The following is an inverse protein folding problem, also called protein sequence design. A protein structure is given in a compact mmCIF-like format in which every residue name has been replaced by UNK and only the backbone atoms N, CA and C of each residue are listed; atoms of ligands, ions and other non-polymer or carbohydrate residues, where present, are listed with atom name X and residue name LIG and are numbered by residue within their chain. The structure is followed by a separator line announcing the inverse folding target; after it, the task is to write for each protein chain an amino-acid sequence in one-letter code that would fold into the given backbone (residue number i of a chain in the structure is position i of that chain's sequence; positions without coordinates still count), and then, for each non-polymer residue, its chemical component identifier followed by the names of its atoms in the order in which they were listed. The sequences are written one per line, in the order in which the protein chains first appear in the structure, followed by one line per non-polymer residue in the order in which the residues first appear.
data_IF_334169800729
#
_entry.id   IF_334169800729
#
_cell.length_a   1.000
_cell.length_b   1.000
_cell.length_c   1.000
_cell.angle_alpha   90.00
_cell.angle_beta   90.00
_cell.angle_gamma   90.00
#
_symmetry.space_group_name_H-M   'P 1'
#
loop_
_entity.id
_entity.type
_entity.pdbx_description
1 polymer ?
#
# COMPACT_ATOMS: atom_id res chain seq x y z
N UNK A 1 -14.71 7.04 29.96
CA UNK A 1 -14.25 8.64 30.58
C UNK A 1 -15.94 9.11 30.86
N UNK A 2 -15.99 9.84 31.86
CA UNK A 2 -17.18 10.17 31.59
C UNK A 2 -17.33 11.62 31.04
N UNK A 3 -18.07 12.43 30.11
CA UNK A 3 -17.97 13.80 29.12
C UNK A 3 -17.80 14.62 30.35
N UNK A 4 -16.93 15.91 30.51
CA UNK A 4 -16.68 17.15 31.01
C UNK A 4 -17.98 17.81 31.15
N UNK A 5 -18.52 18.48 32.29
CA UNK A 5 -19.42 19.38 32.43
C UNK A 5 -19.41 20.39 31.97
N UNK A 6 -20.12 21.12 30.61
CA UNK A 6 -19.69 22.35 29.97
C UNK A 6 -21.33 22.66 30.05
N UNK A 7 -21.35 24.46 29.92
CA UNK A 7 -22.26 25.18 29.83
C UNK A 7 -23.50 25.11 28.78
N UNK A 8 -22.77 24.65 27.59
CA UNK A 8 -23.74 24.67 26.17
C UNK A 8 -23.79 23.77 25.34
N UNK A 9 -24.48 22.84 26.35
CA UNK A 9 -24.42 20.86 25.53
C UNK A 9 -25.10 21.02 24.43
N UNK A 10 -25.56 22.41 23.81
CA UNK A 10 -26.40 22.24 23.17
C UNK A 10 -26.01 22.12 21.55
N UNK A 11 -24.56 22.89 21.51
CA UNK A 11 -23.24 22.50 20.52
C UNK A 11 -23.19 21.62 20.40
N UNK A 12 -22.60 20.67 21.07
CA UNK A 12 -22.49 19.23 20.16
C UNK A 12 -22.81 18.21 21.18
N UNK A 13 -23.20 17.19 20.94
CA UNK A 13 -23.16 16.01 21.66
C UNK A 13 -22.03 14.78 21.52
N UNK A 14 -21.16 15.28 20.72
CA UNK A 14 -19.68 14.09 20.69
C UNK A 14 -18.78 14.29 21.72
N UNK A 15 -18.90 13.13 22.30
CA UNK A 15 -17.62 13.33 23.54
C UNK A 15 -16.54 13.97 23.74
N UNK A 16 -15.89 13.93 22.12
CA UNK A 16 -14.76 14.69 21.73
C UNK A 16 -14.71 16.17 21.47
N UNK A 17 -15.64 16.89 21.16
CA UNK A 17 -16.44 17.91 21.53
C UNK A 17 -16.39 18.79 22.57
N UNK A 18 -17.28 17.97 23.56
CA UNK A 18 -17.18 18.24 25.04
C UNK A 18 -16.14 18.54 25.67
N UNK A 19 -14.70 17.87 25.03
CA UNK A 19 -13.58 17.93 25.97
C UNK A 19 -12.88 19.45 25.36
N UNK A 20 -13.22 19.68 24.24
CA UNK A 20 -12.78 21.08 23.77
C UNK A 20 -13.54 21.95 23.83
N UNK A 21 -15.11 22.08 23.75
CA UNK A 21 -16.31 22.55 24.66
C UNK A 21 -15.46 23.44 25.70
N UNK A 22 -14.69 22.27 26.81
CA UNK A 22 -14.98 22.82 28.24
C UNK A 22 -13.22 23.40 28.35
N UNK A 23 -12.55 23.34 27.40
CA UNK A 23 -11.66 24.28 27.51
C UNK A 23 -11.72 25.29 26.62
N UNK A 24 -12.77 25.95 25.57
CA UNK A 24 -13.26 27.07 25.64
C UNK A 24 -13.90 27.55 26.42
N UNK A 25 -14.41 26.91 27.38
CA UNK A 25 -15.74 27.76 28.13
C UNK A 25 -14.18 28.01 29.59
N UNK A 26 -13.75 27.31 29.59
CA UNK A 26 -12.78 27.73 30.59
C UNK A 26 -11.53 29.15 30.38
N UNK A 27 -11.53 29.31 28.86
CA UNK A 27 -10.47 30.10 28.40
C UNK A 27 -11.84 31.40 28.18
N UNK A 28 -12.89 31.18 28.64
CA UNK A 28 -13.92 32.66 27.68
C UNK A 28 -14.08 32.36 26.21
N UNK A 29 -13.86 31.61 25.90
CA UNK A 29 -13.88 31.86 24.45
C UNK A 29 -15.43 30.66 23.94
N UNK A 30 -15.77 30.78 22.86
CA UNK A 30 -17.38 30.46 22.30
C UNK A 30 -16.75 29.81 20.81
N UNK A 31 -17.19 28.54 20.65
CA UNK A 31 -16.81 28.20 19.23
C UNK A 31 -17.66 28.83 18.13
N UNK A 32 -16.79 28.67 16.84
CA UNK A 32 -17.30 30.02 15.69
C UNK A 32 -18.39 29.03 15.14
N UNK A 33 -19.27 30.06 14.59
CA UNK A 33 -20.67 29.70 13.74
C UNK A 33 -20.28 28.84 12.67
N UNK A 34 -21.00 27.93 12.47
CA UNK A 34 -20.68 27.57 11.14
C UNK A 34 -20.62 28.14 9.86
N UNK A 35 -19.78 27.29 9.23
CA UNK A 35 -19.61 28.10 7.80
C UNK A 35 -20.67 28.04 6.88
N UNK A 36 -20.86 28.92 5.77
CA UNK A 36 -21.85 28.42 4.95
C UNK A 36 -21.64 27.37 4.05
N UNK A 37 -22.74 26.80 3.54
CA UNK A 37 -22.99 25.75 2.63
C UNK A 37 -21.78 25.70 1.51
N UNK A 38 -22.02 26.94 0.92
CA UNK A 38 -21.01 27.12 -0.16
C UNK A 38 -19.27 26.57 0.16
N UNK A 39 -19.06 27.35 1.26
CA UNK A 39 -17.42 27.07 2.46
C UNK A 39 -17.49 25.47 2.69
N UNK A 40 -18.69 24.92 3.26
CA UNK A 40 -18.56 23.63 3.62
C UNK A 40 -18.59 22.41 2.69
N UNK A 41 -19.07 23.01 1.44
CA UNK A 41 -18.99 21.75 0.38
C UNK A 41 -17.77 21.73 0.30
N UNK A 42 -16.86 23.51 -0.56
CA UNK A 42 -15.96 23.58 -0.52
C UNK A 42 -14.52 22.58 -0.02
N UNK A 43 -14.81 22.97 1.20
CA UNK A 43 -13.82 22.49 2.55
C UNK A 43 -13.71 21.11 2.41
N UNK A 44 -15.19 20.03 2.91
CA UNK A 44 -14.86 18.62 3.01
C UNK A 44 -14.42 17.99 1.44
N UNK A 45 -14.83 18.79 0.29
CA UNK A 45 -14.43 18.22 -1.33
C UNK A 45 -12.89 18.08 -0.74
N UNK A 46 -11.74 19.39 -0.96
CA UNK A 46 -10.83 19.00 -0.68
C UNK A 46 -9.84 17.90 0.09
N UNK A 47 -10.95 18.03 1.84
CA UNK A 47 -10.42 17.37 3.04
C UNK A 47 -10.44 15.82 2.23
N UNK A 48 -11.37 15.64 1.87
CA UNK A 48 -11.90 14.41 1.92
C UNK A 48 -11.19 13.43 0.27
N UNK A 49 -11.39 14.72 -1.03
CA UNK A 49 -10.97 13.69 -1.84
C UNK A 49 -9.72 14.54 -3.04
N UNK A 50 -9.59 15.62 -2.20
CA UNK A 50 -8.06 16.73 -2.51
C UNK A 50 -9.00 17.36 -4.02
N UNK A 51 -9.61 17.28 -4.17
CA UNK A 51 -10.57 17.65 -5.40
C UNK A 51 -11.36 18.68 -5.40
N UNK A 52 -11.60 19.64 -5.84
CA UNK A 52 -12.93 20.68 -5.75
C UNK A 52 -14.04 19.83 -5.89
N UNK A 53 -14.91 20.53 -5.59
CA UNK A 53 -16.73 19.56 -5.69
C UNK A 53 -17.14 20.18 -7.37
N UNK A 54 -17.63 19.39 -7.77
CA UNK A 54 -18.59 19.64 -9.42
C UNK A 54 -19.73 20.73 -8.89
N UNK A 55 -20.07 21.89 -10.25
CA UNK A 55 -20.94 22.35 -10.25
C UNK A 55 -22.33 22.03 -9.75
N UNK A 56 -22.66 20.72 -10.13
CA UNK A 56 -23.71 19.96 -9.75
C UNK A 56 -23.87 19.46 -8.69
N UNK A 57 -22.90 18.78 -7.73
CA UNK A 57 -22.18 18.93 -6.26
C UNK A 57 -22.97 20.19 -5.38
N UNK A 58 -22.39 20.81 -6.15
CA UNK A 58 -22.69 22.56 -5.47
C UNK A 58 -24.17 23.21 -5.48
N UNK A 59 -24.54 22.83 -6.71
CA UNK A 59 -26.48 22.77 -6.87
C UNK A 59 -27.23 21.56 -5.89
N UNK A 60 -26.84 20.50 -5.78
CA UNK A 60 -27.10 19.35 -5.08
C UNK A 60 -27.16 20.00 -3.43
N UNK A 61 -25.97 20.04 -3.18
CA UNK A 61 -26.17 20.63 -1.44
C UNK A 61 -26.79 21.59 -1.08
N UNK A 62 -26.61 22.86 -1.91
CA UNK A 62 -27.43 23.74 -1.59
C UNK A 62 -28.90 23.61 -1.73
N UNK A 63 -29.68 22.74 -2.42
CA UNK A 63 -30.74 22.91 -2.59
C UNK A 63 -31.43 21.56 -1.61
N UNK A 64 -30.42 20.51 -0.99
CA UNK A 64 -30.67 19.54 0.37
C UNK A 64 -31.11 20.42 1.31
N UNK A 65 -32.44 20.69 1.86
CA UNK A 65 -32.79 20.95 3.13
C UNK A 65 -32.57 20.20 4.36
N UNK A 66 -32.88 18.98 3.93
CA UNK A 66 -32.38 17.91 4.73
C UNK A 66 -31.73 18.19 5.77
N UNK A 67 -31.90 17.42 7.48
CA UNK A 67 -30.98 17.82 8.08
C UNK A 67 -30.33 17.16 8.50
N UNK A 68 -29.81 16.25 7.52
CA UNK A 68 -28.91 14.94 7.12
C UNK A 68 -28.08 15.26 5.52
N UNK A 69 -28.37 16.43 5.27
CA UNK A 69 -27.55 16.75 3.70
C UNK A 69 -25.53 17.02 3.85
N UNK A 70 -25.41 17.51 5.11
CA UNK A 70 -23.68 17.21 5.17
C UNK A 70 -23.35 15.56 5.55
N UNK A 71 -24.08 14.71 6.08
CA UNK A 71 -23.82 13.48 5.99
C UNK A 71 -23.76 12.83 4.78
N UNK A 72 -24.33 13.14 4.29
CA UNK A 72 -25.35 12.21 3.26
C UNK A 72 -23.93 13.08 2.19
N UNK A 73 -23.44 14.23 2.46
CA UNK A 73 -22.58 14.77 1.43
C UNK A 73 -20.93 14.10 1.47
N UNK A 74 -21.25 13.94 2.52
CA UNK A 74 -19.78 13.76 3.54
C UNK A 74 -19.66 11.93 2.64
N UNK A 75 -20.91 11.02 3.32
CA UNK A 75 -21.34 9.47 2.39
C UNK A 75 -20.71 9.85 0.79
N UNK A 76 -21.37 10.56 0.60
CA UNK A 76 -20.56 10.66 -1.02
C UNK A 76 -19.47 10.42 -1.45
N UNK A 77 -18.66 11.52 -0.85
CA UNK A 77 -17.41 12.60 -0.84
C UNK A 77 -16.27 10.84 -0.44
N UNK A 78 -17.00 9.86 0.41
CA UNK A 78 -16.02 9.11 1.06
C UNK A 78 -16.13 7.92 0.41
N UNK A 79 -17.55 7.63 -0.81
CA UNK A 79 -17.47 6.44 -2.03
C UNK A 79 -16.92 6.53 -3.44
N UNK A 80 -15.94 8.10 -3.73
CA UNK A 80 -15.29 8.40 -4.23
C UNK A 80 -14.34 7.56 -4.76
N UNK A 81 -13.43 7.11 -5.74
CA UNK A 81 -12.31 6.69 -5.38
C UNK A 81 -11.52 7.79 -4.99
N UNK A 82 -11.13 8.67 -5.57
CA UNK A 82 -10.03 9.76 -5.55
C UNK A 82 -9.81 9.85 -3.77
N UNK A 83 -11.25 9.21 -2.39
CA UNK A 83 -10.75 9.57 -1.08
C UNK A 83 -9.95 8.40 -1.34
N UNK A 84 -9.08 7.11 -1.51
CA UNK A 84 -8.24 6.55 -0.92
C UNK A 84 -7.80 6.87 -2.00
N UNK A 85 -6.93 7.77 -3.45
CA UNK A 85 -5.99 8.31 -3.43
C UNK A 85 -5.52 9.41 -2.84
N UNK A 86 -6.18 10.58 -1.94
CA UNK A 86 -5.67 11.56 -1.81
C UNK A 86 -5.73 11.30 -0.33
N UNK A 87 -6.30 10.31 0.68
CA UNK A 87 -6.06 9.84 2.21
C UNK A 87 -4.54 8.95 1.64
N UNK A 88 -4.25 7.54 0.75
CA UNK A 88 -2.99 7.21 0.77
C UNK A 88 -1.95 8.19 0.52
N UNK A 89 -1.92 9.08 0.05
CA UNK A 89 -0.44 9.82 -0.49
C UNK A 89 -0.18 10.29 1.03
N UNK A 90 -0.84 10.98 2.07
CA UNK A 90 -0.44 10.87 3.42
C UNK A 90 -0.06 9.76 4.40
N UNK A 91 -0.64 8.93 3.79
CA UNK A 91 0.44 7.55 4.68
C UNK A 91 1.46 6.99 3.80
N UNK A 92 1.43 7.71 2.11
CA UNK A 92 2.86 6.78 1.43
C UNK A 92 4.11 7.88 2.01
N UNK A 93 3.96 9.13 2.41
CA UNK A 93 4.74 9.66 2.64
C UNK A 93 5.19 9.39 4.02
N UNK A 94 4.24 9.08 4.70
CA UNK A 94 4.25 8.40 6.32
C UNK A 94 5.23 7.42 6.66
N UNK A 95 5.15 6.13 5.31
CA UNK A 95 5.47 4.94 5.61
C UNK A 95 7.54 5.43 4.57
N UNK A 96 7.07 6.30 4.22
CA UNK A 96 9.16 6.76 3.12
C UNK A 96 8.43 5.79 1.96
N UNK A 97 7.50 5.81 1.39
CA UNK A 97 7.22 5.14 0.20
C UNK A 97 7.77 5.84 -0.73
N UNK A 98 8.91 5.63 -2.22
CA UNK A 98 10.02 5.70 -2.98
C UNK A 98 10.13 5.03 -4.07
N UNK A 99 9.96 5.63 -5.03
CA UNK A 99 10.10 4.88 -6.62
C UNK A 99 11.73 4.41 -6.60
N UNK A 100 12.60 4.63 -6.07
CA UNK A 100 13.84 4.53 -6.23
C UNK A 100 14.41 4.48 -5.04
N UNK A 101 15.23 3.77 -4.76
CA UNK A 101 16.57 3.35 -4.20
C UNK A 101 16.68 4.35 -2.46
N UNK A 102 16.99 5.78 -3.03
CA UNK A 102 17.24 6.86 -2.18
C UNK A 102 18.75 6.74 -2.01
N UNK A 103 19.49 6.05 -2.10
CA UNK A 103 21.11 6.43 -1.57
C UNK A 103 21.70 6.01 -2.69
N UNK A 104 23.01 6.62 -3.09
CA UNK A 104 24.01 6.11 -4.17
C UNK A 104 23.78 6.52 -5.50
N UNK A 105 23.29 4.50 -6.04
CA UNK A 105 23.34 4.66 -7.90
C UNK A 105 21.53 4.87 -8.02
N UNK A 106 21.14 4.89 -6.93
CA UNK A 106 19.35 5.12 -6.78
C UNK A 106 18.55 4.91 -7.82
N UNK A 107 18.64 3.05 -7.62
CA UNK A 107 18.00 2.27 -8.55
C UNK A 107 16.58 2.75 -8.67
N UNK A 108 15.63 2.44 -9.54
CA UNK A 108 14.47 2.51 -9.90
C UNK A 108 13.87 1.23 -8.62
N UNK A 109 12.62 1.21 -8.09
CA UNK A 109 11.99 -0.03 -7.26
C UNK A 109 10.66 0.07 -7.53
N UNK A 110 9.70 -1.21 -8.42
CA UNK A 110 8.66 -1.35 -8.39
C UNK A 110 8.11 -1.47 -7.19
N UNK A 111 7.42 -0.40 -6.68
CA UNK A 111 6.82 -0.99 -5.15
C UNK A 111 5.04 -0.79 -5.55
N UNK A 112 4.43 -0.74 -6.93
CA UNK A 112 3.38 -0.15 -7.32
C UNK A 112 2.20 -1.02 -6.78
N UNK A 113 2.37 -2.26 -6.63
CA UNK A 113 1.01 -3.08 -5.76
C UNK A 113 1.45 -2.76 -4.24
N UNK A 114 1.84 -2.13 -3.41
CA UNK A 114 2.13 -1.86 -2.48
C UNK A 114 0.80 -0.40 -2.38
N UNK A 115 1.35 0.77 -3.13
CA UNK A 115 0.76 1.82 -3.63
C UNK A 115 -0.62 1.46 -3.88
N UNK A 116 -1.15 0.71 -4.33
CA UNK A 116 -2.27 0.51 -5.23
C UNK A 116 -3.17 -0.14 -4.00
N UNK A 117 -2.03 -1.09 -3.13
CA UNK A 117 -3.17 -1.67 -1.78
C UNK A 117 -3.34 -0.60 -1.17
N UNK A 118 -2.74 0.38 -0.93
CA UNK A 118 -2.73 1.05 0.43
C UNK A 118 -4.13 1.98 -0.37
N UNK A 119 -4.07 2.65 -1.56
CA UNK A 119 -5.60 3.23 -2.13
C UNK A 119 -6.88 1.90 -2.11
N UNK A 120 -6.54 1.39 -2.40
CA UNK A 120 -7.86 0.15 -2.18
C UNK A 120 -8.36 -0.16 -0.81
N UNK A 121 -7.14 -0.24 0.07
CA UNK A 121 -7.39 -0.35 1.54
C UNK A 121 -8.26 1.21 2.08
N UNK A 122 -7.79 1.98 1.92
CA UNK A 122 -8.56 3.08 2.47
C UNK A 122 -10.58 2.93 1.55
N UNK A 123 -10.14 2.79 0.44
CA UNK A 123 -11.25 3.03 -0.21
C UNK A 123 -12.60 1.90 0.20
N UNK A 124 -12.00 0.41 0.63
CA UNK A 124 -12.93 -0.64 0.89
C UNK A 124 -13.16 -0.09 2.39
N UNK A 125 -12.61 0.58 2.69
CA UNK A 125 -12.27 0.50 4.59
C UNK A 125 -12.29 -0.57 5.40
N UNK A 126 -11.03 -0.82 4.76
CA UNK A 126 -10.35 -2.47 6.01
C UNK A 126 -10.51 -1.52 7.03
N UNK A 127 -10.56 -2.53 7.95
CA UNK A 127 -10.36 -2.17 9.10
C UNK A 127 -9.10 -1.57 9.95
N UNK A 128 -8.99 -0.92 10.78
CA UNK A 128 -7.22 -0.40 10.82
C UNK A 128 -6.42 -1.22 11.46
N UNK A 129 -7.11 -2.47 12.23
CA UNK A 129 -6.77 -3.44 12.71
C UNK A 129 -6.11 -4.85 11.65
N UNK A 130 -6.05 -5.09 10.48
CA UNK A 130 -5.91 -5.71 9.54
C UNK A 130 -5.08 -5.17 8.89
N UNK A 131 -5.33 -3.64 8.46
CA UNK A 131 -4.37 -2.96 7.77
C UNK A 131 -3.20 -2.67 8.52
N UNK A 132 -2.98 -2.93 9.71
CA UNK A 132 -1.71 -2.74 10.11
C UNK A 132 -1.35 -4.16 10.46
N UNK A 133 -2.13 -4.93 10.95
CA UNK A 133 -1.15 -6.83 10.75
C UNK A 133 -0.78 -6.77 9.40
N UNK A 134 -1.71 -6.39 8.22
CA UNK A 134 -0.81 -7.00 6.83
C UNK A 134 0.28 -6.09 7.00
N UNK A 135 0.46 -4.72 7.02
CA UNK A 135 1.37 -4.08 7.08
C UNK A 135 3.12 -4.89 7.10
N UNK A 136 2.65 -4.80 8.71
CA UNK A 136 3.69 -5.38 9.56
C UNK A 136 4.16 -6.87 9.49
N UNK A 137 3.16 -7.71 9.27
CA UNK A 137 3.24 -9.53 9.36
C UNK A 137 2.56 -9.80 8.25
N UNK A 138 1.94 -9.04 7.23
CA UNK A 138 0.94 -10.11 6.07
C UNK A 138 1.61 -11.52 5.52
N UNK A 139 3.16 -11.54 5.18
CA UNK A 139 3.79 -12.62 4.84
C UNK A 139 4.16 -14.16 5.67
N UNK A 140 3.76 -13.59 7.25
CA UNK A 140 3.65 -14.91 8.36
C UNK A 140 2.21 -15.05 8.87
N UNK A 141 1.02 -14.29 7.79
CA UNK A 141 -0.16 -15.35 7.70
C UNK A 141 0.24 -16.57 6.79
N UNK A 142 -0.87 -17.65 7.53
CA UNK A 142 -0.56 -19.30 6.90
C UNK A 142 -1.38 -19.04 5.50
N UNK A 143 -1.09 -19.42 4.47
CA UNK A 143 -1.19 -19.43 2.92
C UNK A 143 -1.96 -17.73 2.92
N UNK A 144 -0.76 -16.86 3.45
CA UNK A 144 -1.25 -15.35 3.05
C UNK A 144 -1.54 -14.76 1.55
N UNK A 145 -2.55 -14.31 1.43
CA UNK A 145 -3.33 -13.74 -0.02
C UNK A 145 -1.91 -12.55 -0.31
N UNK A 146 -2.33 -12.32 -1.46
CA UNK A 146 -1.98 -11.54 -2.25
C UNK A 146 -1.88 -10.15 -2.04
N UNK A 147 -3.23 -9.67 -1.23
CA UNK A 147 -3.01 -8.42 -0.49
C UNK A 147 -1.88 -8.19 0.52
N UNK A 148 -2.22 -9.83 1.90
CA UNK A 148 -1.01 -9.63 2.76
C UNK A 148 0.35 -9.73 2.08
N UNK A 149 0.63 -10.13 1.33
CA UNK A 149 1.89 -10.33 0.62
C UNK A 149 2.39 -9.09 0.61
N UNK A 150 1.39 -8.09 -0.73
CA UNK A 150 2.01 -7.03 -0.70
C UNK A 150 2.27 -5.94 0.28
N UNK A 151 1.16 -5.94 1.20
CA UNK A 151 1.30 -4.93 2.34
C UNK A 151 2.40 -5.16 3.35
N UNK A 152 2.92 -6.35 3.58
CA UNK A 152 4.02 -6.43 4.10
C UNK A 152 5.28 -6.28 3.70
N UNK A 153 5.02 -6.03 2.00
CA UNK A 153 6.12 -4.77 1.41
C UNK A 153 6.03 -3.42 2.15
N UNK A 154 5.76 -2.89 3.32
CA UNK A 154 5.96 -2.16 4.20
C UNK A 154 7.05 -2.27 4.81
N UNK A 155 7.85 -3.36 5.75
CA UNK A 155 9.32 -3.85 5.44
C UNK A 155 10.05 -3.25 4.35
N UNK A 156 9.80 -3.32 3.50
CA UNK A 156 10.59 -3.41 2.54
C UNK A 156 10.96 -1.97 2.35
N UNK A 157 10.33 -0.91 2.57
CA UNK A 157 10.53 0.15 2.13
C UNK A 157 11.23 1.45 2.40
N UNK A 158 12.51 1.00 3.53
CA UNK A 158 13.80 1.13 3.51
C UNK A 158 14.66 1.60 2.63
N UNK A 159 15.15 2.42 2.85
CA UNK A 159 16.53 2.83 1.93
C UNK A 159 17.40 1.70 1.12
N UNK A 160 17.68 1.48 0.35
CA UNK A 160 18.41 0.22 -0.08
C UNK A 160 19.81 1.08 -0.57
N UNK A 161 21.15 0.51 -0.04
CA UNK A 161 22.20 0.74 -0.23
C UNK A 161 22.75 -0.36 -1.58
N UNK A 162 23.48 0.03 -2.61
CA UNK A 162 24.09 -0.52 -3.72
C UNK A 162 25.22 -1.35 -3.65
N UNK A 163 25.27 -1.97 -3.81
CA UNK A 163 26.70 -2.96 -3.80
C UNK A 163 27.81 -2.06 -4.28
N UNK A 164 29.09 -2.16 -3.32
CA UNK A 164 29.87 -1.67 -3.06
C UNK A 164 30.34 -0.05 -2.44
N UNK A 165 29.07 0.36 -2.26
CA UNK A 165 29.01 1.48 -1.49
C UNK A 165 29.21 1.31 -0.13
N UNK A 166 29.00 0.56 0.79
CA UNK A 166 29.37 0.13 1.78
C UNK A 166 29.61 -1.40 2.33
N UNK A 167 29.61 -1.37 3.55
CA UNK A 167 29.84 -3.47 3.86
C UNK A 167 28.18 -3.93 4.20
N UNK A 168 28.17 -5.00 3.82
CA UNK A 168 26.91 -5.36 3.73
C UNK A 168 26.47 -5.87 5.46
N UNK A 169 27.16 -5.86 6.33
CA UNK A 169 26.81 -5.99 7.20
C UNK A 169 26.57 -4.58 7.89
N UNK A 170 26.41 -3.20 7.41
CA UNK A 170 26.54 -1.91 7.83
C UNK A 170 25.25 -1.59 6.81
N UNK A 171 25.26 -2.32 5.81
CA UNK A 171 24.15 -2.02 5.22
C UNK A 171 22.88 -2.69 5.41
N UNK A 172 23.14 -3.68 6.21
CA UNK A 172 21.75 -4.93 6.58
C UNK A 172 21.35 -3.98 8.15
N UNK A 173 22.26 -3.88 9.23
CA UNK A 173 22.14 -2.87 10.32
C UNK A 173 21.08 -1.76 10.15
N UNK A 174 21.87 -1.13 9.17
CA UNK A 174 20.75 0.26 8.53
C UNK A 174 19.44 0.16 8.05
N UNK A 175 19.54 -0.74 7.46
CA UNK A 175 17.76 -1.89 7.25
C UNK A 175 16.77 -1.84 8.06
N UNK A 176 17.62 -2.44 8.98
CA UNK A 176 16.18 -2.82 10.64
C UNK A 176 16.77 -1.56 11.14
N UNK A 177 17.53 -0.69 11.46
CA UNK A 177 17.51 0.34 12.37
C UNK A 177 15.52 1.26 11.24
N UNK A 178 16.07 1.16 10.32
CA UNK A 178 14.64 1.98 9.19
C UNK A 178 13.53 1.18 9.97
N UNK A 179 13.34 -0.15 9.68
CA UNK A 179 12.36 -0.75 10.29
C UNK A 179 11.37 -0.73 11.53
N UNK A 180 13.22 -0.40 12.55
CA UNK A 180 12.66 -0.09 13.77
C UNK A 180 11.73 1.21 14.02
N UNK A 181 12.51 2.08 13.52
CA UNK A 181 12.25 3.27 13.11
C UNK A 181 11.09 4.15 12.61
N UNK A 182 10.71 3.40 11.85
CA UNK A 182 9.20 3.18 10.75
C UNK A 182 8.07 3.31 11.56
N UNK A 183 8.16 1.87 12.02
CA UNK A 183 7.22 1.01 12.88
C UNK A 183 7.03 1.73 14.20
N UNK A 184 7.65 2.83 14.96
CA UNK A 184 8.02 3.78 16.32
C UNK A 184 6.81 4.91 15.80
N UNK A 185 7.52 5.71 14.56
CA UNK A 185 6.97 6.75 13.95
C UNK A 185 5.77 6.61 13.23
N UNK A 186 5.49 5.58 12.76
CA UNK A 186 4.08 5.45 11.48
C UNK A 186 3.01 4.79 12.65
N UNK A 187 3.49 3.78 13.78
CA UNK A 187 2.26 2.85 14.32
C UNK A 187 2.15 3.22 15.77
N UNK A 188 3.05 3.83 15.81
CA UNK A 188 3.31 4.13 17.55
C UNK A 188 3.44 5.87 18.19
N UNK A 189 3.22 6.20 16.82
CA UNK A 189 3.75 7.70 17.10
C UNK A 189 4.69 8.58 17.79
N UNK A 190 5.43 7.50 18.08
CA UNK A 190 7.16 7.71 18.96
C UNK A 190 8.35 7.77 18.38
N UNK A 191 9.06 8.93 18.28
CA UNK A 191 10.61 8.94 17.60
C UNK A 191 11.74 8.20 18.36
N UNK A 192 11.63 6.84 18.13
CA UNK A 192 12.01 5.57 19.14
C UNK A 192 13.62 5.75 17.99
N UNK A 193 14.19 6.22 17.16
CA UNK A 193 15.10 6.51 16.34
C UNK A 193 16.38 6.90 17.23
N UNK A 194 15.73 7.92 18.08
CA UNK A 194 17.22 8.88 19.11
C UNK A 194 17.92 8.01 19.87
N UNK A 195 16.91 6.96 20.00
CA UNK A 195 17.63 5.81 21.09
C UNK A 195 18.49 4.96 20.16
N UNK A 196 18.75 4.66 18.61
CA UNK A 196 20.07 4.16 18.36
C UNK A 196 21.30 4.46 19.02
N UNK A 197 21.81 5.55 19.40
CA UNK A 197 22.67 6.12 19.56
C UNK A 197 22.99 6.07 21.58
N UNK A 198 21.92 6.97 21.97
CA UNK A 198 22.19 7.60 23.59
C UNK A 198 20.32 7.30 23.88
N UNK A 199 19.91 6.74 25.21
CA UNK A 199 18.71 7.25 25.75
C UNK A 199 18.13 7.90 25.02
N UNK A 200 16.42 8.11 25.23
CA UNK A 200 15.74 9.05 24.30
C UNK A 200 15.58 10.40 25.21
N UNK A 201 15.84 11.93 24.47
CA UNK A 201 15.91 13.01 25.36
C UNK A 201 15.00 13.36 26.20
N UNK A 202 13.35 12.50 25.55
CA UNK A 202 12.29 13.29 26.37
C UNK A 202 11.42 12.29 27.22
N UNK A 203 11.13 11.49 26.10
CA UNK A 203 10.36 9.59 26.37
C UNK A 203 11.05 9.04 27.26
N UNK A 204 10.61 8.03 27.97
CA UNK A 204 11.32 7.18 28.84
C UNK A 204 11.38 5.75 27.84
N UNK A 205 12.54 6.18 26.79
CA UNK A 205 12.70 5.16 25.89
C UNK A 205 14.25 5.11 26.31
N UNK A 206 14.92 3.72 26.17
CA UNK A 206 16.07 3.59 26.73
C UNK A 206 17.13 3.21 25.32
N UNK A 207 18.07 3.27 25.13
CA UNK A 207 18.46 2.54 24.51
C UNK A 207 18.54 0.59 24.44
N UNK A 208 18.46 0.54 25.60
CA UNK A 208 18.46 -1.22 25.50
C UNK A 208 16.64 -1.09 24.81
N UNK A 209 15.45 -0.81 25.11
CA UNK A 209 14.27 -0.75 24.28
C UNK A 209 14.20 -0.46 23.02
N UNK A 210 15.07 -0.25 22.29
CA UNK A 210 15.55 0.16 20.84
C UNK A 210 16.37 -0.93 20.47
N UNK A 211 17.41 -1.56 20.78
CA UNK A 211 18.12 -2.56 20.23
C UNK A 211 16.83 -4.04 21.15
N UNK A 212 15.90 -4.20 21.73
CA UNK A 212 15.10 -5.11 22.12
C UNK A 212 14.23 -5.12 20.62
N UNK A 213 13.82 -3.67 20.75
CA UNK A 213 12.73 -3.81 19.23
C UNK A 213 13.91 -4.26 17.86
N UNK A 214 14.85 -3.80 17.75
CA UNK A 214 16.20 -4.26 16.32
C UNK A 214 16.06 -5.53 16.51
N UNK A 215 16.49 -6.35 17.81
CA UNK A 215 16.31 -7.98 17.26
C UNK A 215 14.98 -8.47 17.08
N UNK A 216 14.04 -8.15 17.37
CA UNK A 216 12.55 -9.00 16.31
C UNK A 216 12.64 -8.40 14.90
N UNK A 217 13.08 -7.30 14.75
CA UNK A 217 12.72 -6.80 13.12
C UNK A 217 14.66 -7.71 12.70
N UNK A 218 15.50 -7.71 13.29
CA UNK A 218 16.73 -8.07 13.02
C UNK A 218 16.74 -9.50 12.20
N UNK A 219 15.43 -9.92 11.30
CA UNK A 219 15.02 -11.24 10.82
C UNK A 219 14.69 -11.24 9.58
N UNK A 220 14.82 -10.32 8.46
CA UNK A 220 14.68 -10.08 7.06
C UNK A 220 15.36 -11.13 6.43
N UNK A 221 15.01 -11.88 5.43
CA UNK A 221 15.68 -12.72 4.78
C UNK A 221 15.55 -12.06 2.84
N UNK A 222 16.49 -11.32 3.43
CA UNK A 222 17.08 -10.29 1.67
C UNK A 222 18.24 -9.78 2.28
N UNK A 223 18.92 -9.99 0.76
CA UNK A 223 19.92 -9.38 0.78
C UNK A 223 19.73 -7.45 1.22
N UNK A 224 21.06 -7.59 2.04
CA UNK A 224 21.37 -6.10 2.47
C UNK A 224 21.40 -4.87 1.41
N UNK A 225 22.09 -5.60 -0.01
CA UNK A 225 21.99 -4.52 -1.22
C UNK A 225 21.93 -4.71 -2.29
N UNK A 226 21.96 -3.44 -3.38
CA UNK A 226 21.65 -4.09 -4.81
C UNK A 226 22.81 -4.58 -5.37
N UNK A 227 22.29 -5.61 -5.58
CA UNK A 227 23.84 -6.53 -6.32
C UNK A 227 24.25 -6.01 -7.68
N UNK A 228 22.86 -4.84 -8.19
CA UNK A 228 23.45 -4.08 -9.67
C UNK A 228 21.87 -3.47 -9.86
N UNK A 229 21.65 -3.39 -11.12
CA UNK A 229 20.50 -2.69 -11.57
C UNK A 229 19.48 -3.70 -11.81
N UNK A 230 18.21 -3.86 -10.62
CA UNK A 230 17.57 -4.65 -10.48
C UNK A 230 16.67 -4.97 -11.53
N UNK A 231 16.26 -6.13 -12.30
CA UNK A 231 15.24 -6.28 -13.74
C UNK A 231 14.17 -5.93 -12.94
N UNK A 232 13.35 -5.20 -13.86
CA UNK A 232 12.00 -4.30 -13.46
C UNK A 232 12.06 -3.59 -12.14
N UNK A 233 12.84 -3.00 -11.37
CA UNK A 233 13.22 -2.57 -10.43
C UNK A 233 13.02 -3.44 -9.08
N UNK A 234 12.69 -4.55 -9.31
CA UNK A 234 12.06 -5.68 -8.10
C UNK A 234 13.18 -6.28 -7.42
N UNK A 235 13.94 -6.37 -6.25
CA UNK A 235 14.64 -7.09 -5.30
C UNK A 235 14.12 -8.08 -4.87
N UNK A 236 14.77 -9.09 -4.88
CA UNK A 236 14.28 -10.78 -3.98
C UNK A 236 14.43 -10.33 -2.64
N UNK A 237 13.66 -11.07 -1.92
CA UNK A 237 12.44 -12.08 -2.67
C UNK A 237 11.16 -10.79 -2.77
N UNK A 238 10.29 -11.38 -3.82
CA UNK A 238 9.09 -10.39 -4.16
C UNK A 238 7.94 -11.50 -4.47
N UNK A 239 6.99 -10.66 -4.66
CA UNK A 239 5.67 -11.50 -4.58
C UNK A 239 5.49 -11.12 -6.32
N UNK A 240 4.49 -12.12 -7.01
CA UNK A 240 3.90 -12.16 -8.41
C UNK A 240 2.96 -11.57 -8.37
N UNK A 241 2.25 -9.96 -7.94
CA UNK A 241 0.85 -10.38 -8.23
C UNK A 241 0.07 -10.14 -9.89
N UNK A 242 -1.10 -10.45 -9.66
CA UNK A 242 -2.16 -10.44 -11.02
C UNK A 242 -3.43 -9.66 -10.23
N UNK A 243 -3.67 -8.85 -10.97
CA UNK A 243 -5.25 -8.87 -11.05
C UNK A 243 -6.26 -9.30 -11.53
N UNK A 244 -7.51 -9.34 -10.95
CA UNK A 244 -8.58 -10.45 -11.37
C UNK A 244 -8.40 -10.57 -13.05
N UNK A 245 -8.47 -9.64 -13.52
CA UNK A 245 -8.55 -9.92 -15.25
C UNK A 245 -7.42 -10.18 -15.46
N UNK A 246 -6.35 -9.73 -15.03
CA UNK A 246 -5.00 -10.52 -15.68
C UNK A 246 -4.49 -11.73 -14.81
N UNK A 247 -5.27 -12.23 -13.77
CA UNK A 247 -5.39 -14.08 -13.54
C UNK A 247 -6.13 -14.73 -14.39
N UNK A 248 -7.17 -13.72 -14.90
CA UNK A 248 -8.17 -14.82 -15.67
C UNK A 248 -7.71 -15.18 -17.23
N UNK A 249 -6.80 -13.70 -17.82
CA UNK A 249 -6.19 -13.59 -19.21
C UNK A 249 -4.96 -14.64 -18.82
N UNK A 250 -4.76 -14.82 -17.90
CA UNK A 250 -3.63 -15.82 -17.82
C UNK A 250 -3.79 -16.83 -17.64
N UNK A 251 -5.06 -17.63 -16.81
CA UNK A 251 -5.62 -18.68 -16.86
C UNK A 251 -6.07 -19.41 -18.88
N UNK A 252 -6.41 -18.37 -19.27
CA UNK A 252 -7.31 -18.31 -20.75
C UNK A 252 -5.85 -18.60 -21.40
N UNK A 253 -4.40 -18.03 -21.28
CA UNK A 253 -3.49 -17.94 -22.33
C UNK A 253 -2.67 -19.38 -21.63
N UNK A 254 -2.63 -19.71 -20.55
CA UNK A 254 -2.23 -21.39 -20.20
C UNK A 254 -2.90 -22.54 -20.08
N UNK A 255 -4.41 -21.78 -20.77
CA UNK A 255 -5.12 -23.28 -21.40
C UNK A 255 -4.75 -23.37 -23.03
N UNK A 256 -4.74 -21.81 -23.49
CA UNK A 256 -4.16 -21.79 -25.01
C UNK A 256 -2.67 -22.62 -25.26
N UNK A 257 -1.69 -22.21 -24.00
CA UNK A 257 -0.33 -23.04 -24.29
C UNK A 257 -0.44 -24.52 -24.42
N UNK A 258 -0.95 -24.88 -23.23
CA UNK A 258 -1.37 -26.15 -23.09
C UNK A 258 -1.59 -27.06 -24.13
N UNK A 259 -3.26 -26.57 -24.90
CA UNK A 259 -3.52 -27.26 -26.14
C UNK A 259 -2.19 -26.79 -27.63
N UNK A 260 -1.67 -25.90 -27.43
CA UNK A 260 -0.81 -25.71 -28.77
C UNK A 260 0.52 -26.87 -28.54
N UNK A 261 0.90 -26.63 -26.80
CA UNK A 261 1.62 -27.86 -26.62
C UNK A 261 1.66 -29.61 -26.46
N UNK A 262 -0.02 -29.84 -26.48
CA UNK A 262 -0.13 -31.47 -27.01
C UNK A 262 -0.34 -31.71 -28.64
N UNK A 263 -1.21 -30.51 -29.08
CA UNK A 263 -0.74 -30.54 -30.65
C UNK A 263 0.64 -30.47 -31.09
N UNK A 264 1.73 -29.52 -30.62
CA UNK A 264 3.15 -29.58 -31.24
C UNK A 264 3.66 -31.50 -30.96
N UNK A 265 3.37 -31.71 -30.00
CA UNK A 265 3.54 -32.91 -28.93
C UNK A 265 3.32 -34.45 -29.71
N UNK A 266 1.65 -34.42 -30.66
CA UNK A 266 0.81 -35.04 -30.88
C UNK A 266 1.92 -35.18 -32.53
N UNK A 267 1.42 -33.91 -33.24
CA UNK A 267 2.39 -33.65 -34.46
C UNK A 267 4.06 -34.42 -34.37
N UNK A 268 4.29 -34.42 -33.05
CA UNK A 268 5.91 -34.23 -33.49
C UNK A 268 6.01 -36.03 -33.33
N UNK A 269 5.09 -36.36 -32.57
CA UNK A 269 5.03 -38.13 -32.48
C UNK A 269 4.74 -38.88 -34.10
N UNK A 270 3.65 -38.01 -34.22
CA UNK A 270 3.36 -38.48 -35.83
C UNK A 270 4.52 -38.07 -36.47
N UNK A 271 4.98 -37.40 -36.77
CA UNK A 271 6.46 -37.16 -37.35
C UNK A 271 7.26 -38.94 -37.19
N UNK A 272 7.71 -38.51 -36.41
CA UNK A 272 8.42 -39.67 -36.03
C UNK A 272 7.90 -40.81 -35.86
N UNK A 273 6.81 -42.05 -36.33
CA UNK A 273 6.20 -43.12 -35.96
C UNK A 273 5.94 -43.20 -37.05
N UNK A 274 5.60 -42.00 -38.35
CA UNK A 274 5.16 -42.24 -39.70
C UNK A 274 6.25 -43.21 -40.71
N UNK A 275 6.13 -43.92 -41.44
CA UNK A 275 6.84 -44.58 -42.58
C UNK A 275 6.66 -44.31 -43.83
N UNK A 276 5.49 -44.10 -44.33
CA UNK A 276 5.16 -43.63 -45.40
C UNK A 276 5.93 -42.39 -45.98
N UNK A 277 7.19 -41.68 -46.67
CA UNK A 277 7.68 -40.60 -46.94
C UNK A 277 6.85 -39.12 -47.27
N UNK A 278 5.83 -39.95 -47.82
CA UNK A 278 4.65 -38.86 -48.41
C UNK A 278 4.02 -38.13 -46.59
N UNK A 279 3.47 -39.05 -46.83
CA UNK A 279 2.84 -38.63 -45.14
C UNK A 279 3.82 -37.91 -43.71
N UNK A 280 4.69 -38.40 -43.72
CA UNK A 280 5.74 -37.85 -43.14
C UNK A 280 6.57 -35.82 -43.09
N UNK A 281 6.48 -35.90 -44.81
CA UNK A 281 6.61 -34.76 -45.19
C UNK A 281 4.96 -33.88 -45.18
N UNK A 282 4.20 -34.32 -45.24
CA UNK A 282 2.99 -33.79 -44.68
C UNK A 282 2.92 -33.31 -43.06
N UNK A 283 3.40 -34.36 -42.36
CA UNK A 283 3.19 -33.79 -40.89
C UNK A 283 4.79 -32.92 -40.47
N UNK A 284 5.34 -33.05 -41.45
CA UNK A 284 6.92 -32.05 -40.69
C UNK A 284 6.62 -30.71 -41.08
N UNK A 285 5.89 -30.69 -42.42
CA UNK A 285 5.09 -29.33 -43.02
C UNK A 285 4.16 -28.39 -42.17
N UNK A 286 2.84 -29.71 -41.77
CA UNK A 286 2.56 -29.22 -40.45
C UNK A 286 2.90 -28.32 -39.45
N UNK A 287 4.08 -29.35 -38.54
CA UNK A 287 4.71 -28.92 -37.67
C UNK A 287 5.44 -27.45 -37.99
N UNK A 288 6.41 -27.66 -38.56
CA UNK A 288 7.04 -26.25 -39.39
C UNK A 288 5.82 -25.31 -39.24
N UNK A 289 4.59 -24.98 -39.69
CA UNK A 289 3.59 -24.11 -39.54
C UNK A 289 2.95 -24.20 -38.52
N UNK A 290 2.57 -24.76 -37.63
CA UNK A 290 1.90 -24.71 -36.36
C UNK A 290 3.25 -23.95 -35.64
N UNK A 291 4.92 -24.42 -35.15
CA UNK A 291 5.90 -23.71 -34.56
C UNK A 291 5.89 -22.50 -34.93
N UNK A 292 5.74 -22.40 -36.29
CA UNK A 292 6.06 -20.55 -36.47
C UNK A 292 4.63 -20.30 -36.37
N UNK A 293 3.87 -20.47 -36.28
CA UNK A 293 2.77 -19.64 -35.80
C UNK A 293 2.68 -19.13 -33.74
N UNK A 294 3.50 -19.62 -33.54
CA UNK A 294 3.75 -19.71 -32.15
C UNK A 294 5.36 -19.01 -31.21
N UNK A 295 5.81 -18.91 -32.27
CA UNK A 295 7.33 -18.18 -32.48
C UNK A 295 6.91 -16.56 -33.08
#
# INVERSE_FOLDING_TARGET
SNPPKVKNRQWSNQPIDLYVLAKLEAAGLKPSKEADKRTLIRRVSFDLTGLPPTRDEVRAFLADKSPKAYEALVDRLLAKKQYGEHVARYWLDLVRFADTNGMHKDFYRNLIAYRDWVIRAFNDNLGYDDFLRYQLAGDLFPNATNDQLVASGFNRLHLIIDRGTALPEESFFKNVVDRVTAVGTTFMGMTVHCATCHDHKYDPLTQKDFYSLFAFFNNIDAAPETGGRPKNGLQPPFATVATPEQKKELGELTQQLAGSDQALKALKKKVAEEKDPDKKKAFSQELMALTAKHN
#
